data_IF_656805914450
#
_entry.id   IF_656805914450
#
_cell.length_a   1.000
_cell.length_b   1.000
_cell.length_c   1.000
_cell.angle_alpha   90.00
_cell.angle_beta   90.00
_cell.angle_gamma   90.00
#
_symmetry.space_group_name_H-M   'P 1'
#
loop_
_entity.id
_entity.type
_entity.pdbx_description
1 polymer ?
#
# COMPACT_ATOMS: atom_id res chain seq x y z
N UNK A 1 18.71 10.67 -8.27
CA UNK A 1 17.37 10.19 -7.87
C UNK A 1 16.97 10.89 -6.57
N UNK A 2 16.15 11.09 -5.83
CA UNK A 2 15.90 11.72 -4.65
C UNK A 2 15.81 10.77 -3.93
N UNK A 3 16.29 10.83 -2.64
CA UNK A 3 15.95 10.28 -1.12
C UNK A 3 15.39 10.71 -0.08
N UNK A 4 14.24 11.50 -0.19
CA UNK A 4 13.56 12.18 0.40
C UNK A 4 12.42 12.42 0.26
N UNK A 5 10.93 12.61 1.51
CA UNK A 5 9.75 13.34 1.49
C UNK A 5 10.04 14.30 1.80
N UNK A 6 8.96 15.12 1.33
CA UNK A 6 8.66 16.34 1.81
C UNK A 6 7.26 16.27 2.23
N UNK A 7 7.49 17.00 3.88
CA UNK A 7 5.96 17.30 4.24
C UNK A 7 5.31 18.61 4.41
N UNK A 8 4.56 19.20 4.21
CA UNK A 8 4.17 20.98 4.02
C UNK A 8 2.79 20.71 5.31
N UNK A 9 3.01 21.63 6.65
CA UNK A 9 1.50 21.55 7.34
C UNK A 9 1.14 22.96 6.68
N UNK A 10 -0.30 22.41 6.80
CA UNK A 10 -1.31 23.75 7.23
C UNK A 10 -1.56 24.60 8.44
N UNK A 11 -1.61 25.62 7.98
CA UNK A 11 -2.66 26.62 8.99
C UNK A 11 -3.74 27.50 8.62
N UNK A 12 -4.59 26.94 8.94
CA UNK A 12 -5.98 27.79 8.55
C UNK A 12 -5.55 28.70 6.85
N UNK A 13 -5.18 27.65 6.01
CA UNK A 13 -5.55 27.91 4.54
C UNK A 13 -4.20 28.43 4.11
N UNK A 14 -2.93 28.69 5.46
CA UNK A 14 -1.45 29.44 4.81
C UNK A 14 -0.90 27.58 4.94
N UNK A 15 0.19 27.37 4.02
CA UNK A 15 0.85 26.61 3.74
C UNK A 15 2.65 26.69 4.92
N UNK A 16 3.17 26.35 5.90
CA UNK A 16 4.70 26.37 5.91
C UNK A 16 5.90 25.94 4.76
N UNK A 17 7.45 26.49 5.16
CA UNK A 17 7.98 25.74 4.47
C UNK A 17 8.39 24.11 4.63
N UNK A 18 8.32 23.38 3.78
CA UNK A 18 8.48 22.13 3.48
C UNK A 18 9.78 21.69 3.76
N UNK A 19 8.98 20.56 5.11
CA UNK A 19 10.28 19.87 5.98
C UNK A 19 10.82 18.70 5.65
N UNK A 20 12.19 18.27 4.74
CA UNK A 20 12.58 17.13 4.27
C UNK A 20 12.95 15.92 5.11
N UNK A 21 12.86 15.05 5.32
CA UNK A 21 12.81 13.65 5.77
C UNK A 21 13.29 12.32 4.76
N UNK A 22 14.73 12.33 5.15
CA UNK A 22 15.34 11.67 4.26
C UNK A 22 14.39 10.00 4.19
N UNK A 23 14.43 9.03 3.19
CA UNK A 23 13.68 8.20 2.64
C UNK A 23 15.23 7.50 2.17
N UNK A 24 14.81 6.27 1.70
CA UNK A 24 15.24 5.34 0.64
C UNK A 24 15.08 6.07 -0.56
N UNK A 25 16.28 5.65 -1.64
CA UNK A 25 16.21 6.19 -3.28
C UNK A 25 15.33 5.74 -3.97
N UNK A 26 14.66 6.51 -4.61
CA UNK A 26 13.50 6.98 -5.82
C UNK A 26 12.38 6.33 -5.15
N UNK A 27 11.90 7.05 -4.24
CA UNK A 27 10.32 6.76 -3.88
C UNK A 27 9.31 6.96 -4.75
N UNK A 28 8.42 6.02 -4.61
CA UNK A 28 7.28 5.95 -5.90
C UNK A 28 5.82 6.05 -4.82
N UNK A 29 5.56 5.43 -3.83
CA UNK A 29 4.20 5.28 -2.87
C UNK A 29 4.87 5.69 -1.82
N UNK A 30 3.15 6.65 -1.31
CA UNK A 30 3.64 6.81 0.27
C UNK A 30 2.43 6.61 0.98
N UNK A 31 1.66 6.32 1.80
CA UNK A 31 0.62 6.34 2.74
C UNK A 31 0.77 6.62 4.21
N UNK A 32 -0.14 7.17 4.16
CA UNK A 32 -0.63 7.67 5.87
C UNK A 32 -1.48 6.78 6.55
N UNK A 33 -0.96 6.53 8.16
CA UNK A 33 -1.85 5.87 9.12
C UNK A 33 -1.27 6.02 10.36
N UNK A 34 -2.31 5.57 11.29
CA UNK A 34 -1.37 5.55 12.68
C UNK A 34 -1.59 3.94 12.60
N UNK A 35 0.13 3.91 12.37
CA UNK A 35 0.54 2.29 12.25
C UNK A 35 1.06 1.58 13.74
N UNK A 36 0.94 2.59 14.60
CA UNK A 36 1.86 1.95 15.98
C UNK A 36 0.72 2.19 16.86
N UNK A 37 -0.28 2.47 16.73
CA UNK A 37 -1.25 2.61 17.61
C UNK A 37 -1.08 4.42 18.60
N UNK A 38 -0.58 5.24 18.16
CA UNK A 38 -0.12 5.93 19.08
C UNK A 38 -0.80 7.44 19.10
N UNK A 39 -2.20 7.16 18.43
CA UNK A 39 -3.18 8.51 17.58
C UNK A 39 -2.13 9.98 17.04
N UNK A 40 -0.98 9.40 16.30
CA UNK A 40 -0.36 10.19 16.01
C UNK A 40 -0.31 9.30 14.63
N UNK A 41 -0.89 10.09 13.32
CA UNK A 41 -0.45 9.83 12.07
C UNK A 41 1.05 9.29 11.43
N UNK A 42 1.70 8.37 11.45
CA UNK A 42 2.45 8.08 10.30
C UNK A 42 3.08 7.89 8.78
N UNK A 43 3.88 8.02 8.60
CA UNK A 43 4.15 7.96 7.01
C UNK A 43 4.58 6.73 6.64
N UNK A 44 4.35 6.00 5.58
CA UNK A 44 5.22 4.84 4.72
C UNK A 44 5.68 4.86 3.17
N UNK A 45 6.36 4.59 2.88
CA UNK A 45 7.10 4.65 2.22
C UNK A 45 7.65 4.45 1.21
N UNK A 46 7.76 3.60 0.05
CA UNK A 46 8.27 2.40 -1.17
C UNK A 46 9.67 2.99 -1.51
N UNK A 47 10.27 2.28 -1.10
CA UNK A 47 12.21 2.90 -1.81
C UNK A 47 12.22 1.88 -3.38
N UNK A 48 11.98 2.36 -4.26
CA UNK A 48 12.03 1.21 -5.25
C UNK A 48 13.42 0.65 -5.40
N UNK A 49 14.70 1.67 -5.67
CA UNK A 49 15.88 1.01 -5.66
C UNK A 49 16.39 0.53 -4.71
N UNK A 50 15.63 0.41 -3.12
CA UNK A 50 16.17 -0.08 -2.10
C UNK A 50 15.71 -1.00 -1.98
N UNK A 51 14.68 -1.66 -2.13
CA UNK A 51 14.18 -2.85 -2.34
C UNK A 51 13.37 -3.18 -0.69
N UNK A 52 12.73 -1.50 -0.42
CA UNK A 52 12.78 -1.35 1.00
C UNK A 52 11.46 -0.62 1.63
N UNK A 53 10.65 -0.45 2.61
CA UNK A 53 9.89 0.38 2.53
C UNK A 53 10.59 1.37 3.76
N UNK A 54 10.36 2.80 3.61
CA UNK A 54 10.83 3.57 4.73
C UNK A 54 9.34 3.98 5.84
N UNK A 55 9.25 3.55 7.40
CA UNK A 55 8.28 3.98 7.98
C UNK A 55 8.67 5.33 8.79
N UNK A 56 8.06 6.30 8.98
CA UNK A 56 8.33 7.24 9.87
C UNK A 56 7.14 7.31 10.80
N UNK A 57 7.10 7.53 12.09
CA UNK A 57 6.43 7.72 13.05
C UNK A 57 6.16 8.80 13.80
N UNK A 58 4.82 9.32 13.54
CA UNK A 58 4.08 10.57 13.48
C UNK A 58 4.51 10.68 15.24
N UNK A 59 4.77 12.53 15.55
CA UNK A 59 4.70 12.70 16.65
C UNK A 59 3.60 13.86 17.31
N UNK A 60 3.14 14.15 18.25
CA UNK A 60 1.87 15.31 18.87
C UNK A 60 2.80 16.49 18.09
N UNK A 61 3.67 17.02 17.67
CA UNK A 61 4.04 18.24 17.28
C UNK A 61 3.98 18.10 15.71
N UNK A 62 3.60 17.34 15.26
CA UNK A 62 3.16 17.12 13.87
C UNK A 62 4.82 17.00 12.97
N UNK A 63 5.87 16.45 13.66
CA UNK A 63 7.07 15.88 13.03
C UNK A 63 7.04 14.13 13.35
N UNK A 64 8.31 14.15 12.68
CA UNK A 64 8.40 12.64 12.38
C UNK A 64 9.63 12.03 13.21
N UNK A 65 9.82 11.14 13.56
CA UNK A 65 10.99 10.28 14.33
C UNK A 65 12.28 9.84 12.93
N UNK A 66 12.85 9.19 13.43
CA UNK A 66 13.86 8.52 12.42
C UNK A 66 13.26 6.97 11.74
N UNK A 67 13.32 6.91 10.57
CA UNK A 67 12.88 6.04 9.87
C UNK A 67 13.45 4.79 10.65
N UNK A 68 12.16 4.07 10.54
CA UNK A 68 12.13 2.34 10.59
C UNK A 68 11.96 1.49 9.53
N UNK A 69 13.20 0.63 8.67
CA UNK A 69 13.15 0.09 7.56
C UNK A 69 12.76 -1.77 7.61
N UNK A 70 11.76 -1.85 6.33
CA UNK A 70 11.42 -2.98 5.98
C UNK A 70 11.83 -3.23 4.99
N UNK A 71 12.11 -4.74 4.54
CA UNK A 71 12.64 -4.81 3.18
C UNK A 71 11.11 -5.70 2.60
N UNK A 72 11.22 -5.41 1.43
CA UNK A 72 10.75 -5.78 0.02
C UNK A 72 10.96 -6.54 -0.74
N UNK A 73 10.15 -6.41 -1.27
CA UNK A 73 10.05 -7.24 -2.66
C UNK A 73 11.15 -6.50 -3.91
N UNK A 74 11.31 -6.93 -4.98
CA UNK A 74 12.47 -6.25 -5.59
C UNK A 74 11.13 -5.13 -6.07
N UNK A 75 11.71 -3.55 -6.38
CA UNK A 75 11.23 -2.80 -7.11
C UNK A 75 9.64 -2.34 -6.50
N UNK A 76 9.28 -2.41 -4.97
CA UNK A 76 8.84 -1.63 -4.59
C UNK A 76 7.81 -0.36 -5.04
N UNK A 77 6.14 -0.32 -5.19
CA UNK A 77 5.66 0.60 -6.25
C UNK A 77 4.67 1.54 -5.46
N UNK A 78 4.05 0.59 -5.15
CA UNK A 78 2.67 1.34 -4.89
C UNK A 78 2.84 0.46 -2.76
N UNK A 79 1.82 1.30 -1.74
CA UNK A 79 1.44 1.05 -0.67
C UNK A 79 0.10 1.61 -0.42
N UNK A 80 -0.40 0.68 0.59
CA UNK A 80 -1.52 0.52 0.88
C UNK A 80 -1.38 0.13 2.71
N UNK A 81 -2.00 0.83 3.48
CA UNK A 81 -2.89 0.70 4.68
C UNK A 81 -4.21 0.16 5.24
N UNK A 82 -3.88 -0.91 6.14
CA UNK A 82 -5.67 -1.52 5.79
C UNK A 82 -5.47 -2.95 7.28
N UNK A 83 -6.81 -2.99 7.38
CA UNK A 83 -7.11 -4.66 8.47
C UNK A 83 -7.52 -5.30 7.30
N UNK A 84 -6.61 -6.27 7.14
CA UNK A 84 -6.62 -7.30 6.47
C UNK A 84 -7.02 -8.50 7.25
N UNK A 85 -6.64 -8.33 8.76
CA UNK A 85 -7.39 -9.79 9.17
C UNK A 85 -8.30 -9.24 10.31
N UNK A 86 -9.08 -8.13 10.92
CA UNK A 86 -9.84 -7.97 11.21
C UNK A 86 -9.13 -7.85 12.60
N UNK A 87 -7.86 -7.23 12.77
CA UNK A 87 -7.45 -7.54 14.33
C UNK A 87 -7.49 -5.93 15.09
N UNK A 88 -7.78 -4.90 14.22
CA UNK A 88 -7.44 -3.54 14.21
C UNK A 88 -6.30 -3.21 14.08
N UNK A 89 -5.22 -3.35 13.88
CA UNK A 89 -3.92 -3.32 13.51
C UNK A 89 -3.69 -2.29 12.30
N UNK A 90 -3.09 -1.44 11.68
CA UNK A 90 -2.80 -1.54 10.03
C UNK A 90 -1.63 -2.59 9.62
N UNK A 91 -2.23 -3.11 8.52
CA UNK A 91 -0.98 -3.88 7.94
C UNK A 91 -0.53 -3.11 6.83
N UNK A 92 0.67 -3.47 6.35
CA UNK A 92 1.05 -3.10 5.06
C UNK A 92 0.93 -3.88 3.87
N UNK A 93 0.15 -3.18 2.52
CA UNK A 93 -0.08 -4.05 1.70
C UNK A 93 1.36 -3.79 0.30
N UNK A 94 1.88 -4.11 -0.56
CA UNK A 94 2.74 -3.03 -1.33
C UNK A 94 3.57 -4.21 -2.70
N UNK A 95 2.83 -3.39 -3.34
CA UNK A 95 3.01 -3.94 -5.17
C UNK A 95 4.78 -3.77 -5.23
N UNK A 96 5.45 -4.86 -5.99
CA UNK A 96 6.39 -5.11 -5.74
C UNK A 96 6.88 -5.17 -7.36
N UNK A 97 6.98 -4.37 -7.69
CA UNK A 97 6.96 -4.28 -9.42
C UNK A 97 7.78 -5.03 -10.15
N UNK A 98 9.12 -5.20 -9.63
CA UNK A 98 10.32 -6.03 -10.21
C UNK A 98 10.58 -7.22 -9.91
N UNK A 99 9.60 -7.88 -8.67
CA UNK A 99 9.31 -9.68 -8.10
C UNK A 99 7.92 -9.53 -9.00
N UNK A 100 7.14 -9.12 -9.38
CA UNK A 100 6.01 -9.45 -9.92
C UNK A 100 4.97 -9.79 -8.36
N UNK A 101 4.83 -9.47 -7.46
CA UNK A 101 4.22 -9.70 -5.97
C UNK A 101 3.86 -8.44 -5.67
N UNK A 102 2.73 -9.18 -4.85
CA UNK A 102 2.28 -8.16 -3.53
C UNK A 102 2.63 -8.70 -2.08
N UNK A 103 3.25 -7.89 -1.67
CA UNK A 103 3.52 -8.19 -0.48
C UNK A 103 2.90 -7.46 0.93
N UNK A 104 2.74 -8.69 1.84
CA UNK A 104 1.86 -8.38 3.07
C UNK A 104 2.56 -8.34 4.53
N UNK A 105 2.57 -7.54 5.32
CA UNK A 105 2.91 -7.54 6.32
C UNK A 105 2.05 -7.44 7.04
N UNK A 106 1.59 -8.27 8.21
CA UNK A 106 0.79 -8.02 9.51
C UNK A 106 0.98 -7.16 10.35
N UNK A 107 0.19 -6.56 10.72
CA UNK A 107 0.62 -5.51 12.02
C UNK A 107 1.00 -6.00 13.34
N UNK A 108 1.32 -5.92 14.47
CA UNK A 108 1.44 -6.09 15.89
C UNK A 108 0.66 -4.39 16.66
N UNK A 109 0.36 -3.70 16.03
CA UNK A 109 -0.31 -2.30 16.51
C UNK A 109 0.51 -1.77 17.24
N UNK A 110 1.87 -1.77 17.49
CA UNK A 110 3.10 -1.25 18.03
C UNK A 110 4.42 -0.78 16.88
N UNK A 111 3.82 -0.52 15.56
CA UNK A 111 4.82 -0.34 14.60
C UNK A 111 5.74 -1.47 14.11
N UNK A 112 5.35 -2.71 14.75
CA UNK A 112 6.21 -3.82 14.09
C UNK A 112 5.45 -5.14 13.66
N UNK A 113 5.86 -5.57 12.46
CA UNK A 113 5.13 -6.79 11.63
C UNK A 113 5.87 -7.95 11.97
N UNK A 114 4.77 -8.40 11.16
CA UNK A 114 5.22 -10.49 10.66
C UNK A 114 6.06 -10.36 9.65
N UNK A 115 6.86 -11.26 9.79
CA UNK A 115 7.00 -12.11 8.16
C UNK A 115 6.63 -11.68 7.42
N UNK A 116 6.68 -10.95 5.79
CA UNK A 116 5.71 -11.09 4.54
C UNK A 116 5.11 -11.74 4.32
N UNK A 117 3.82 -12.25 4.11
CA UNK A 117 3.71 -12.99 3.08
C UNK A 117 3.85 -12.41 1.26
N UNK A 118 4.06 -13.13 0.66
CA UNK A 118 4.24 -12.66 -0.85
C UNK A 118 3.03 -13.21 -1.64
N UNK A 119 2.73 -13.02 -2.47
CA UNK A 119 1.65 -13.48 -3.74
C UNK A 119 1.81 -13.17 -5.20
N UNK A 120 2.09 -13.97 -5.53
CA UNK A 120 2.26 -13.68 -6.87
C UNK A 120 1.26 -13.04 -8.28
N UNK A 121 1.69 -12.18 -8.94
CA UNK A 121 0.73 -11.65 -9.78
C UNK A 121 1.52 -11.23 -10.94
N UNK A 122 0.72 -11.12 -12.38
CA UNK A 122 1.00 -11.05 -13.37
C UNK A 122 2.35 -10.13 -13.55
N UNK A 123 2.70 -8.99 -14.93
CA UNK A 123 3.95 -9.00 -15.09
C UNK A 123 4.02 -7.09 -14.57
N UNK A 124 4.83 -6.93 -13.95
CA UNK A 124 5.13 -5.42 -13.22
C UNK A 124 3.79 -4.72 -12.67
N UNK A 125 3.64 -5.31 -11.49
CA UNK A 125 2.59 -4.67 -10.75
C UNK A 125 2.58 -3.59 -10.33
N UNK A 126 1.88 -2.40 -10.68
CA UNK A 126 1.74 -0.94 -9.97
C UNK A 126 0.83 -0.27 -9.26
N UNK A 127 -0.64 -0.47 -9.53
CA UNK A 127 -1.86 -0.45 -8.81
C UNK A 127 -1.85 -0.78 -7.81
N UNK A 128 -3.25 -0.82 -6.84
CA UNK A 128 -3.31 -1.46 -5.92
C UNK A 128 -4.64 -1.15 -5.37
N UNK A 129 -5.84 -1.57 -4.93
CA UNK A 129 -7.22 -1.50 -4.54
C UNK A 129 -7.56 -2.61 -3.78
N UNK A 130 -8.36 -2.12 -2.60
CA UNK A 130 -8.67 -3.10 -1.21
C UNK A 130 -10.22 -2.87 -1.08
N UNK A 131 -10.92 -3.88 -0.83
CA UNK A 131 -12.26 -3.82 -1.03
C UNK A 131 -12.96 -5.14 -0.83
N UNK A 132 -13.78 -5.50 -0.37
CA UNK A 132 -15.02 -6.86 -0.49
C UNK A 132 -15.49 -6.66 -1.79
N UNK A 133 -14.75 -7.57 -2.83
CA UNK A 133 -15.59 -8.01 -3.88
C UNK A 133 -16.62 -8.57 -4.39
N UNK A 134 -16.42 -9.43 -3.62
CA UNK A 134 -17.36 -10.94 -3.43
C UNK A 134 -18.65 -10.59 -2.65
N UNK A 135 -18.73 -9.69 -1.86
CA UNK A 135 -19.90 -9.60 -0.37
C UNK A 135 -19.34 -10.63 0.75
N UNK A 136 -18.36 -11.57 0.96
CA UNK A 136 -18.47 -12.26 2.35
C UNK A 136 -17.90 -11.25 3.55
N UNK A 137 -17.60 -10.26 3.24
CA UNK A 137 -17.14 -9.71 4.69
C UNK A 137 -15.56 -9.21 4.82
N UNK A 138 -14.68 -9.96 3.56
CA UNK A 138 -13.52 -9.76 3.80
C UNK A 138 -12.58 -9.00 2.77
N UNK A 139 -11.34 -8.50 3.43
CA UNK A 139 -10.97 -7.98 2.22
C UNK A 139 -10.18 -8.79 1.43
N UNK A 140 -10.45 -8.28 0.25
CA UNK A 140 -9.98 -8.89 -0.96
C UNK A 140 -8.74 -7.54 -1.72
N UNK A 141 -8.03 -8.24 -2.42
CA UNK A 141 -7.12 -7.11 -3.82
C UNK A 141 -7.16 -7.22 -5.11
N UNK A 142 -7.01 -6.00 -5.48
CA UNK A 142 -6.68 -5.80 -6.79
C UNK A 142 -5.17 -5.29 -7.48
N UNK A 143 -5.27 -5.68 -8.07
CA UNK A 143 -3.53 -4.96 -8.80
C UNK A 143 -3.33 -5.04 -10.18
N UNK A 144 -3.41 -3.75 -10.49
CA UNK A 144 -2.73 -3.49 -12.07
C UNK A 144 -1.61 -4.27 -12.37
N UNK A 145 -1.06 -4.92 -13.88
CA UNK A 145 -0.38 -5.64 -14.27
C UNK A 145 0.13 -4.60 -15.33
N UNK A 146 0.46 -3.46 -15.70
CA UNK A 146 1.09 -2.55 -16.67
C UNK A 146 2.05 -2.91 -17.33
N UNK A 147 2.87 -4.36 -16.77
CA UNK A 147 3.64 -4.89 -18.28
C UNK A 147 2.90 -5.63 -18.88
N UNK A 148 1.65 -6.17 -18.75
CA UNK A 148 1.33 -7.79 -18.86
C UNK A 148 -0.67 -7.11 -19.65
N UNK A 149 -1.03 -5.89 -19.54
CA UNK A 149 -2.39 -5.78 -19.90
C UNK A 149 -3.36 -6.58 -19.15
N UNK A 150 -3.06 -6.92 -17.61
CA UNK A 150 -3.99 -7.50 -16.99
C UNK A 150 -4.21 -6.96 -15.29
N UNK A 151 -5.28 -7.32 -14.72
CA UNK A 151 -5.46 -6.99 -13.46
C UNK A 151 -4.95 -8.84 -12.69
N UNK A 152 -4.99 -8.45 -11.86
CA UNK A 152 -4.63 -9.52 -10.54
C UNK A 152 -5.68 -9.28 -9.37
N UNK A 153 -6.85 -10.20 -9.47
CA UNK A 153 -7.62 -10.25 -7.67
C UNK A 153 -7.35 -11.20 -7.29
N UNK A 154 -7.39 -10.78 -5.95
CA UNK A 154 -6.86 -12.17 -4.86
C UNK A 154 -8.21 -12.25 -3.58
N UNK A 155 -9.15 -13.11 -4.00
CA UNK A 155 -10.05 -13.28 -2.72
C UNK A 155 -9.28 -13.30 -1.57
N UNK A 156 -9.87 -12.38 -0.30
CA UNK A 156 -8.98 -13.37 1.23
C UNK A 156 -9.68 -13.89 1.78
N UNK A 157 -8.81 -14.21 2.58
CA UNK A 157 -9.69 -15.72 4.30
C UNK A 157 -10.24 -14.59 5.15
N UNK A 158 -9.51 -13.06 5.31
CA UNK A 158 -9.71 -12.59 6.45
C UNK A 158 -8.87 -12.56 7.21
N UNK A 159 -7.95 -13.49 7.10
CA UNK A 159 -6.59 -13.52 8.41
C UNK A 159 -5.31 -13.09 7.85
N UNK A 160 -5.30 -12.14 6.37
CA UNK A 160 -3.92 -11.80 6.01
C UNK A 160 -3.81 -12.85 4.79
N UNK A 161 -4.50 -13.74 4.27
CA UNK A 161 -3.88 -14.59 3.01
C UNK A 161 -5.04 -14.71 2.25
N UNK A 162 -4.85 -15.09 1.34
CA UNK A 162 -5.79 -14.90 -0.22
C UNK A 162 -5.77 -16.20 -0.76
N UNK A 163 -6.67 -16.12 -1.83
CA UNK A 163 -7.18 -17.44 -2.90
C UNK A 163 -5.65 -17.27 -3.51
N UNK A 164 -5.74 -18.22 -4.72
CA UNK A 164 -4.95 -18.16 -5.78
C UNK A 164 -5.59 -16.97 -6.52
N UNK A 165 -4.72 -16.32 -7.77
CA UNK A 165 -4.51 -14.99 -8.48
C UNK A 165 -5.94 -15.75 -9.30
N UNK A 166 -6.89 -14.71 -9.32
CA UNK A 166 -7.76 -14.40 -10.47
C UNK A 166 -7.35 -13.27 -11.69
N UNK A 167 -6.74 -13.68 -12.55
CA UNK A 167 -6.76 -12.65 -13.90
C UNK A 167 -7.48 -12.41 -14.95
N UNK A 168 -7.48 -10.98 -15.30
CA UNK A 168 -8.42 -10.02 -15.65
C UNK A 168 -7.63 -9.74 -17.04
N UNK A 169 -8.26 -9.71 -18.29
CA UNK A 169 -7.61 -8.89 -19.35
C UNK A 169 -8.05 -7.35 -19.50
N UNK A 170 -7.19 -6.29 -19.68
CA UNK A 170 -7.14 -5.12 -19.57
C UNK A 170 -6.99 -4.19 -20.93
N UNK A 171 -7.11 -2.93 -20.66
CA UNK A 171 -6.37 -2.21 -21.87
C UNK A 171 -4.95 -2.25 -21.99
N UNK A 172 -4.09 -1.48 -22.47
CA UNK A 172 -2.23 -1.14 -22.61
C UNK A 172 -2.31 -0.16 -21.11
N UNK A 173 -1.26 -0.55 -20.17
CA UNK A 173 -0.75 0.02 -19.23
C UNK A 173 -2.30 0.55 -18.24
N UNK A 174 -2.71 -0.03 -17.85
CA UNK A 174 -3.00 0.54 -16.50
C UNK A 174 -2.08 0.47 -15.42
N UNK A 175 -2.27 1.87 -14.56
CA UNK A 175 -1.45 2.26 -14.08
C UNK A 175 -2.14 2.65 -12.59
N UNK A 176 -3.60 2.56 -12.30
CA UNK A 176 -4.35 2.80 -11.41
C UNK A 176 -5.58 1.70 -11.23
N UNK A 177 -5.91 1.86 -10.12
CA UNK A 177 -6.96 0.97 -10.09
C UNK A 177 -8.06 2.03 -9.18
N UNK A 178 -9.12 1.62 -8.95
CA UNK A 178 -10.31 2.24 -8.00
C UNK A 178 -11.58 1.18 -8.29
N UNK A 179 -12.03 1.45 -7.18
CA UNK A 179 -13.56 0.42 -7.30
C UNK A 179 -14.53 0.82 -6.43
N UNK A 180 -15.56 0.95 -6.37
CA UNK A 180 -16.56 1.39 -5.95
C UNK A 180 -18.16 0.86 -6.87
N UNK A 181 -19.61 0.91 -6.10
CA UNK A 181 -20.56 0.83 -6.61
C UNK A 181 -20.92 1.29 -8.04
N UNK A 182 -21.19 1.00 -9.23
CA UNK A 182 -21.07 2.65 -10.07
C UNK A 182 -22.48 2.61 -10.70
N UNK A 183 -23.27 0.95 -10.52
CA UNK A 183 -24.00 0.97 -11.11
C UNK A 183 -25.11 1.13 -10.13
N UNK A 184 -25.40 0.75 -9.00
CA UNK A 184 -25.72 0.77 -7.72
C UNK A 184 -26.77 -0.63 -7.64
N UNK A 185 -25.83 -1.89 -7.92
CA UNK A 185 -26.15 -2.72 -7.36
C UNK A 185 -25.85 -3.41 -6.17
N UNK A 186 -25.21 -2.95 -5.48
CA UNK A 186 -24.23 -3.34 -4.21
C UNK A 186 -23.79 -3.95 -4.29
N UNK A 187 -22.72 -4.49 -5.89
CA UNK A 187 -21.10 -4.53 -5.92
C UNK A 187 -20.69 -4.13 -5.89
N UNK A 188 -18.92 -3.84 -5.90
CA UNK A 188 -18.10 -3.25 -5.91
C UNK A 188 -17.71 -3.46 -7.74
N UNK A 189 -17.73 -2.72 -8.45
CA UNK A 189 -17.08 -2.53 -9.77
C UNK A 189 -15.98 -2.04 -9.88
N UNK A 190 -15.09 -2.16 -10.62
CA UNK A 190 -13.03 -2.03 -11.01
C UNK A 190 -13.62 -1.07 -12.04
N UNK A 191 -12.78 -0.01 -12.21
CA UNK A 191 -11.91 1.17 -12.95
C UNK A 191 -10.77 1.38 -12.85
N UNK A 192 -10.13 1.56 -14.27
CA UNK A 192 -8.86 1.59 -14.34
C UNK A 192 -8.33 2.57 -15.35
#
# INVERSE_FOLDING_TARGET
YDSAIYVILSNNGSYSSPISYQCGTYPQGISVGDINHDNYLDIIVTNNANHSLSIFFGESNGRFSSQNVLLSGLNPWHVSLDDLNNDTHLDIIVTNSGSNTIGIYLGYGNGTFMNPKTFSTNFFPVGLSIGDLNNDGKKDLIATNAGNRTISIFLGYGNGSFQNQISYPTGLFSWSVAIGDLNNDHDLDIIL
#
